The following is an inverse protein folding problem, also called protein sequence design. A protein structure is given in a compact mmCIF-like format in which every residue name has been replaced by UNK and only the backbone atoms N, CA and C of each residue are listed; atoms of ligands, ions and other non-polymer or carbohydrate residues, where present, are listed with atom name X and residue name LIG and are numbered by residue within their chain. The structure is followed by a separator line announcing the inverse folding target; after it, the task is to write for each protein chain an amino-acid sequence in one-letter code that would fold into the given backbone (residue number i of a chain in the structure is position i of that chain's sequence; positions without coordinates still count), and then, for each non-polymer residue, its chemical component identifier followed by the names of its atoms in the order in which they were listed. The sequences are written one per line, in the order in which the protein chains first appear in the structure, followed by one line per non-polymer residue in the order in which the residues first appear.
data_IF_301028930516
#
_entry.id   IF_301028930516
#
_cell.length_a   1.000
_cell.length_b   1.000
_cell.length_c   1.000
_cell.angle_alpha   90.00
_cell.angle_beta   90.00
_cell.angle_gamma   90.00
#
_symmetry.space_group_name_H-M   'P 1'
#
loop_
_entity.id
_entity.type
_entity.pdbx_description
1 polymer ?
#
# COMPACT_ATOMS: atom_id res chain seq x y z
N UNK A 1 -26.39 13.12 6.19
CA UNK A 1 -25.21 11.77 6.38
C UNK A 1 -23.86 12.88 6.51
N UNK A 2 -22.92 12.74 7.21
CA UNK A 2 -21.67 12.65 7.23
C UNK A 2 -21.25 12.02 6.18
N UNK A 3 -19.98 13.19 5.55
CA UNK A 3 -18.85 12.61 4.68
C UNK A 3 -18.25 12.09 4.51
N UNK A 4 -18.82 10.34 3.85
CA UNK A 4 -17.91 8.97 4.14
C UNK A 4 -16.22 9.28 3.53
N UNK A 5 -14.90 8.91 4.21
CA UNK A 5 -13.89 9.01 3.98
C UNK A 5 -12.92 7.85 4.09
N UNK A 6 -12.91 7.25 2.41
CA UNK A 6 -11.90 5.70 2.59
C UNK A 6 -10.40 5.94 2.16
N UNK A 7 -9.58 5.53 2.84
CA UNK A 7 -8.08 5.42 2.64
C UNK A 7 -7.78 4.00 2.86
N UNK A 8 -6.90 3.94 1.75
CA UNK A 8 -6.17 2.39 2.17
C UNK A 8 -4.86 2.24 1.96
N UNK A 9 -4.14 1.48 2.52
CA UNK A 9 -2.17 1.18 2.17
C UNK A 9 -2.65 0.25 1.42
N UNK A 10 -1.29 -0.46 0.58
CA UNK A 10 -1.55 -1.15 -0.15
C UNK A 10 -1.68 -2.44 0.54
N UNK A 11 -2.34 -3.38 0.59
CA UNK A 11 -1.73 -4.98 1.22
C UNK A 11 -0.21 -5.97 1.38
N UNK A 12 -0.09 -5.85 2.10
CA UNK A 12 1.39 -6.77 2.15
C UNK A 12 2.02 -7.52 1.90
N UNK A 13 2.84 -8.34 1.23
CA UNK A 13 3.21 -9.51 1.16
C UNK A 13 3.78 -10.30 2.32
N UNK A 14 3.03 -11.49 2.47
CA UNK A 14 3.27 -11.99 3.76
C UNK A 14 4.43 -13.23 3.71
N UNK A 15 5.54 -12.68 2.79
CA UNK A 15 7.04 -13.46 3.10
C UNK A 15 7.44 -13.28 3.89
N UNK A 16 7.77 -12.34 4.64
CA UNK A 16 8.26 -11.94 5.86
C UNK A 16 7.47 -11.00 7.05
N UNK A 17 8.63 -10.68 8.11
CA UNK A 17 7.69 -9.58 9.20
C UNK A 17 7.66 -8.51 9.21
N UNK A 18 7.39 -7.81 9.12
CA UNK A 18 7.53 -6.16 8.92
C UNK A 18 8.58 -5.92 9.35
N UNK A 19 8.87 -4.74 8.34
CA UNK A 19 9.76 -3.41 8.60
C UNK A 19 9.27 -2.36 8.93
N UNK A 20 9.98 -0.81 9.27
CA UNK A 20 9.62 0.47 9.40
C UNK A 20 9.10 0.97 8.22
N UNK A 21 9.55 0.40 6.83
CA UNK A 21 8.87 0.46 5.89
C UNK A 21 7.23 0.67 5.64
N UNK A 22 7.19 -0.13 6.08
CA UNK A 22 5.55 -1.15 6.14
C UNK A 22 4.77 -0.07 7.05
N UNK A 23 5.35 0.04 8.51
CA UNK A 23 5.00 1.00 9.25
C UNK A 23 4.81 2.43 8.76
N UNK A 24 5.68 2.86 8.16
CA UNK A 24 5.60 4.24 7.83
C UNK A 24 4.32 4.79 7.05
N UNK A 25 3.67 3.66 5.86
CA UNK A 25 2.40 3.64 5.01
C UNK A 25 1.58 3.52 6.18
N UNK A 26 1.58 2.93 6.95
CA UNK A 26 0.36 2.41 8.09
C UNK A 26 0.37 3.61 8.94
N UNK A 27 1.03 4.68 9.20
CA UNK A 27 1.55 5.66 10.44
C UNK A 27 0.44 6.62 9.54
N UNK A 28 1.00 6.81 8.12
CA UNK A 28 0.65 8.21 7.05
C UNK A 28 -0.81 7.72 6.67
N UNK A 29 -1.34 6.71 6.78
CA UNK A 29 -2.72 6.51 5.85
C UNK A 29 -3.54 6.38 7.53
N UNK A 30 -3.42 6.07 8.97
CA UNK A 30 -4.10 6.49 10.16
C UNK A 30 -4.29 8.00 10.65
N UNK A 31 -3.02 8.43 10.26
CA UNK A 31 -3.05 9.90 10.98
C UNK A 31 -3.97 10.67 9.60
N UNK A 32 -3.84 10.48 8.15
CA UNK A 32 -5.10 10.96 7.30
C UNK A 32 -6.39 10.19 8.02
N UNK A 33 -6.72 9.37 8.67
CA UNK A 33 -8.03 9.10 8.67
C UNK A 33 -8.25 9.14 9.94
N UNK A 34 -7.84 9.69 11.30
CA UNK A 34 -7.68 10.10 12.27
C UNK A 34 -8.23 12.04 12.20
N UNK A 35 -6.99 12.56 11.20
CA UNK A 35 -7.71 13.86 10.84
C UNK A 35 -9.03 13.80 10.21
N UNK A 36 -9.61 13.05 9.22
CA UNK A 36 -10.94 13.42 8.83
C UNK A 36 -11.73 13.25 9.82
N UNK A 37 -11.71 12.25 11.00
CA UNK A 37 -12.35 11.90 12.21
C UNK A 37 -12.34 13.16 13.27
N UNK A 38 -11.45 13.71 13.11
CA UNK A 38 -11.80 15.21 14.12
C UNK A 38 -12.14 16.04 13.57
N UNK A 39 -12.98 16.17 12.05
CA UNK A 39 -13.53 17.00 11.29
C UNK A 39 -14.77 16.64 11.33
N UNK A 40 -15.36 15.51 11.94
CA UNK A 40 -16.77 14.51 12.03
C UNK A 40 -17.24 14.17 10.53
N UNK A 41 -16.11 13.65 9.74
CA UNK A 41 -15.98 12.52 8.52
C UNK A 41 -16.04 11.21 9.47
N UNK A 42 -16.57 10.39 8.58
CA UNK A 42 -16.67 8.83 8.56
C UNK A 42 -15.61 8.25 7.88
N UNK A 43 -14.32 7.97 8.51
CA UNK A 43 -13.28 7.82 7.83
C UNK A 43 -12.88 6.25 7.99
N UNK A 44 -12.52 5.73 7.13
CA UNK A 44 -12.75 4.01 6.72
C UNK A 44 -10.89 3.57 6.31
N UNK A 45 -10.24 2.88 6.98
CA UNK A 45 -9.16 2.79 6.65
C UNK A 45 -9.26 1.50 6.66
N UNK A 46 -8.77 0.86 5.39
CA UNK A 46 -8.59 -0.92 5.01
C UNK A 46 -6.86 -0.96 4.66
N UNK A 47 -7.13 -1.79 5.56
CA UNK A 47 -5.23 -2.30 5.77
C UNK A 47 -5.16 -4.07 5.21
N UNK A 48 -3.89 -4.58 5.36
CA UNK A 48 -4.27 -6.46 5.07
C UNK A 48 -3.04 -6.41 4.48
N UNK A 49 -2.91 -8.16 4.35
CA UNK A 49 -2.22 -9.12 3.52
C UNK A 49 -2.48 -9.68 2.16
N UNK A 50 -1.16 -9.53 1.85
CA UNK A 50 -1.15 -10.25 0.16
C UNK A 50 -0.46 -12.10 0.74
N UNK A 51 -1.57 -13.00 0.56
CA UNK A 51 -0.67 -14.17 0.76
C UNK A 51 -0.76 -15.28 -0.23
N UNK A 52 -0.67 -14.55 -1.31
CA UNK A 52 -0.87 -15.77 -2.53
C UNK A 52 0.09 -15.88 -2.97
N UNK A 53 0.53 -16.41 -4.38
CA UNK A 53 1.70 -16.43 -5.04
C UNK A 53 2.63 -17.33 -4.86
N UNK A 54 3.81 -17.12 -5.70
CA UNK A 54 5.14 -18.00 -6.04
C UNK A 54 6.04 -18.30 -4.84
N UNK A 55 6.18 -16.89 -4.86
CA UNK A 55 7.16 -16.43 -3.48
C UNK A 55 6.51 -16.62 -1.99
N UNK A 56 5.66 -16.49 -1.63
CA UNK A 56 5.13 -17.02 -0.25
C UNK A 56 5.19 -18.43 -0.35
N UNK A 57 5.04 -19.45 -1.19
CA UNK A 57 4.49 -20.89 -1.58
C UNK A 57 5.83 -21.06 -1.77
N UNK A 58 7.51 -20.46 -2.01
CA UNK A 58 8.39 -20.89 -2.04
C UNK A 58 9.14 -20.32 -0.49
N UNK A 59 8.67 -19.54 -0.01
CA UNK A 59 9.56 -19.12 1.38
C UNK A 59 8.65 -20.36 2.49
N UNK A 60 7.41 -20.22 2.54
CA UNK A 60 6.83 -21.83 3.17
C UNK A 60 7.35 -22.68 3.10
N UNK A 61 7.82 -22.93 2.28
CA UNK A 61 8.73 -24.89 1.87
C UNK A 61 10.20 -24.87 2.12
N UNK A 62 10.49 -23.44 1.75
CA UNK A 62 11.99 -23.20 2.59
C UNK A 62 12.20 -23.15 4.11
N UNK A 63 11.00 -23.13 4.61
CA UNK A 63 10.91 -23.21 5.81
C UNK A 63 10.27 -24.27 6.44
N UNK A 64 10.20 -25.29 5.88
CA UNK A 64 9.15 -26.50 5.79
C UNK A 64 7.65 -26.63 6.76
N UNK A 65 7.08 -25.75 6.26
CA UNK A 65 5.56 -25.54 6.07
C UNK A 65 5.00 -25.38 4.79
N UNK A 66 3.29 -25.68 5.25
CA UNK A 66 2.79 -25.17 3.83
C UNK A 66 2.77 -23.54 4.31
N UNK A 67 1.84 -22.99 2.72
CA UNK A 67 2.00 -21.56 2.69
C UNK A 67 0.89 -21.05 3.68
N UNK A 68 -0.47 -21.84 3.85
CA UNK A 68 -1.57 -21.46 4.84
C UNK A 68 -0.95 -21.11 5.80
N UNK A 69 -0.70 -22.23 6.75
CA UNK A 69 0.77 -22.42 8.06
C UNK A 69 1.19 -21.15 7.96
N UNK A 70 1.76 -20.68 7.09
CA UNK A 70 2.98 -19.96 7.60
C UNK A 70 2.47 -18.89 7.41
N UNK A 71 1.76 -18.06 6.59
CA UNK A 71 0.60 -16.92 6.58
C UNK A 71 -0.03 -16.70 7.65
N UNK A 72 -0.70 -17.76 8.21
CA UNK A 72 -1.47 -17.38 9.40
C UNK A 72 -0.79 -17.33 10.38
N UNK A 73 0.64 -18.11 10.47
CA UNK A 73 1.70 -17.52 11.88
C UNK A 73 2.17 -15.83 11.36
N UNK A 74 2.53 -15.75 10.62
CA UNK A 74 3.10 -14.36 10.24
C UNK A 74 2.12 -13.13 10.03
N UNK A 75 0.33 -13.33 10.29
CA UNK A 75 -0.13 -12.42 10.26
C UNK A 75 -0.31 -12.23 11.75
N UNK A 76 -0.68 -13.63 12.41
CA UNK A 76 -0.80 -13.66 14.00
C UNK A 76 0.23 -13.00 14.71
N UNK A 77 1.47 -13.23 14.57
CA UNK A 77 2.85 -12.83 15.42
C UNK A 77 3.45 -11.76 14.96
N UNK A 78 3.09 -11.01 14.05
CA UNK A 78 4.13 -10.13 13.48
C UNK A 78 3.06 -9.39 12.79
N UNK A 79 1.78 -9.67 12.14
CA UNK A 79 1.63 -8.09 11.02
C UNK A 79 0.42 -7.65 11.91
N UNK A 80 -0.54 -7.92 12.60
CA UNK A 80 -1.70 -7.74 13.74
C UNK A 80 -0.94 -6.73 14.37
N UNK A 81 0.18 -7.63 15.13
CA UNK A 81 1.12 -6.99 16.70
C UNK A 81 1.66 -5.50 16.30
N UNK A 82 2.06 -5.64 14.96
CA UNK A 82 2.37 -4.13 14.23
C UNK A 82 1.30 -3.46 14.77
N UNK A 83 0.30 -3.60 13.88
CA UNK A 83 -0.61 -2.24 14.31
C UNK A 83 -0.61 -1.74 15.35
N UNK A 84 -1.14 -3.05 16.51
CA UNK A 84 -1.08 -2.66 17.82
C UNK A 84 0.22 -1.72 18.63
N UNK A 85 1.70 -2.42 18.24
CA UNK A 85 2.67 -1.39 18.28
C UNK A 85 2.49 0.37 18.06
N UNK A 86 2.07 0.44 16.89
CA UNK A 86 2.30 1.39 16.22
C UNK A 86 0.76 2.47 16.69
N UNK A 87 -0.01 2.26 16.90
CA UNK A 87 -1.77 2.40 17.06
C UNK A 87 -2.33 2.57 15.97
N UNK A 88 -2.49 2.38 15.30
CA UNK A 88 -2.97 2.34 13.99
C UNK A 88 -4.88 1.34 14.31
N UNK A 89 -5.43 2.55 14.20
CA UNK A 89 -6.87 2.56 13.95
C UNK A 89 -7.47 2.12 12.86
N UNK A 90 -7.65 1.00 12.53
CA UNK A 90 -7.94 0.70 11.15
C UNK A 90 -9.16 -0.17 11.55
N UNK A 91 -10.26 0.07 10.37
CA UNK A 91 -11.92 -0.56 10.36
C UNK A 91 -11.92 -2.24 9.84
N UNK A 92 -10.91 -2.25 9.11
CA UNK A 92 -10.87 -3.91 8.46
C UNK A 92 -9.29 -4.10 8.03
N UNK A 93 -9.40 -5.50 8.33
CA UNK A 93 -7.61 -5.91 8.13
C UNK A 93 -8.47 -7.23 6.80
N UNK A 94 -8.04 -6.95 5.60
CA UNK A 94 -8.37 -8.30 4.71
C UNK A 94 -7.28 -9.21 4.22
N UNK A 95 -7.63 -10.22 4.55
CA UNK A 95 -6.71 -11.30 3.79
C UNK A 95 -7.15 -11.88 2.51
N UNK A 96 -5.87 -11.64 1.45
CA UNK A 96 -6.42 -12.38 0.24
C UNK A 96 -6.89 -13.72 0.27
N UNK A 97 -6.44 -14.81 1.41
CA UNK A 97 -6.74 -16.02 1.50
C UNK A 97 -8.41 -16.33 2.10
N UNK A 98 -9.20 -14.87 2.32
CA UNK A 98 -10.52 -15.35 3.57
C UNK A 98 -11.85 -15.30 2.37
N UNK A 99 -12.49 -16.36 2.10
CA UNK A 99 -13.42 -16.29 1.12
C UNK A 99 -14.24 -15.66 0.92
N UNK A 100 -14.65 -13.75 2.00
CA UNK A 100 -14.89 -13.37 1.17
C UNK A 100 -14.39 -12.26 -0.04
N UNK A 101 -13.16 -12.66 0.01
CA UNK A 101 -11.87 -12.10 -1.08
C UNK A 101 -12.07 -12.91 -2.22
N UNK A 102 -11.84 -14.12 -2.00
CA UNK A 102 -11.93 -15.37 -3.35
C UNK A 102 -12.64 -15.19 -4.31
N UNK A 103 -13.86 -15.59 -3.29
CA UNK A 103 -15.85 -15.66 -3.86
C UNK A 103 -15.94 -14.35 -5.16
N UNK A 104 -15.17 -13.03 -4.15
CA UNK A 104 -15.08 -11.60 -4.99
C UNK A 104 -14.55 -11.68 -6.10
N UNK A 105 -13.38 -12.15 -5.96
CA UNK A 105 -12.03 -12.56 -7.00
C UNK A 105 -12.53 -12.94 -8.34
N UNK A 106 -13.33 -13.95 -7.67
CA UNK A 106 -13.56 -15.29 -9.00
C UNK A 106 -15.26 -14.70 -9.65
N UNK A 107 -15.70 -13.93 -8.98
CA UNK A 107 -16.77 -12.78 -9.05
C UNK A 107 -16.19 -12.17 -10.53
N UNK A 108 -15.74 -11.22 -9.87
CA UNK A 108 -14.91 -10.15 -10.67
C UNK A 108 -14.26 -10.83 -12.23
N UNK A 109 -13.43 -11.71 -12.36
CA UNK A 109 -12.93 -12.53 -13.31
C UNK A 109 -14.07 -13.15 -14.03
N UNK A 110 -15.01 -13.22 -13.73
CA UNK A 110 -16.21 -14.07 -14.57
C UNK A 110 -17.08 -13.22 -15.25
N UNK A 111 -17.24 -11.88 -14.60
CA UNK A 111 -18.16 -10.78 -15.20
C UNK A 111 -16.90 -9.85 -16.07
N UNK A 112 -15.46 -10.08 -16.35
CA UNK A 112 -14.62 -10.05 -17.47
C UNK A 112 -14.56 -10.73 -18.45
N UNK A 113 -14.64 -12.17 -17.98
CA UNK A 113 -14.46 -13.20 -18.89
C UNK A 113 -15.71 -12.93 -20.01
N UNK A 114 -16.81 -12.65 -19.28
CA UNK A 114 -18.12 -12.86 -19.82
C UNK A 114 -18.49 -11.33 -20.97
N UNK A 115 -17.67 -10.50 -20.70
CA UNK A 115 -17.56 -9.00 -21.27
C UNK A 115 -16.48 -9.20 -21.99
N UNK A 116 -15.68 -10.13 -22.24
CA UNK A 116 -14.69 -10.26 -23.70
C UNK A 116 -13.64 -10.12 -22.89
N UNK A 117 -13.49 -9.09 -22.27
CA UNK A 117 -12.13 -8.66 -21.52
C UNK A 117 -10.81 -9.31 -21.22
N UNK A 118 -11.81 -10.75 -20.98
CA UNK A 118 -10.25 -12.04 -21.11
C UNK A 118 -10.21 -13.20 -22.01
N UNK A 119 -9.31 -13.03 -22.74
CA UNK A 119 -9.07 -13.83 -23.48
C UNK A 119 -7.36 -15.20 -22.80
N UNK A 120 -7.52 -16.49 -23.37
CA UNK A 120 -6.63 -17.34 -23.64
C UNK A 120 -5.70 -16.73 -25.06
N UNK A 121 -4.29 -17.15 -24.31
CA UNK A 121 -3.11 -16.94 -25.27
C UNK A 121 -1.81 -17.42 -24.86
N UNK A 122 -1.24 -17.91 -25.89
CA UNK A 122 0.60 -18.14 -25.39
C UNK A 122 1.67 -17.18 -25.51
N UNK A 123 2.56 -17.36 -23.80
CA UNK A 123 3.34 -15.98 -23.94
C UNK A 123 4.67 -16.83 -23.79
N UNK A 124 5.58 -16.23 -24.58
CA UNK A 124 6.87 -16.63 -24.35
C UNK A 124 8.02 -15.64 -23.86
N UNK A 125 8.51 -15.78 -22.36
CA UNK A 125 9.32 -14.74 -21.81
C UNK A 125 10.16 -14.72 -20.81
N UNK A 126 10.79 -13.98 -20.51
CA UNK A 126 11.51 -13.63 -18.65
C UNK A 126 10.70 -13.33 -18.29
N UNK A 127 10.55 -14.28 -17.06
CA UNK A 127 9.87 -13.93 -16.02
C UNK A 127 10.84 -14.10 -14.96
N UNK A 128 10.32 -12.56 -13.82
CA UNK A 128 11.35 -12.33 -12.52
C UNK A 128 10.03 -13.33 -10.88
N UNK A 129 10.45 -14.69 -10.64
CA UNK A 129 9.70 -14.68 -9.39
C UNK A 129 10.32 -13.85 -8.40
N UNK A 130 10.76 -12.38 -7.79
CA UNK A 130 10.60 -11.60 -6.97
C UNK A 130 10.05 -10.74 -6.93
N UNK A 131 9.77 -10.13 -8.60
CA UNK A 131 8.14 -9.24 -8.94
C UNK A 131 7.24 -9.62 -9.43
N UNK A 132 7.40 -11.32 -9.81
CA UNK A 132 6.09 -12.23 -9.98
C UNK A 132 5.55 -11.75 -11.22
N UNK A 133 6.34 -11.31 -12.18
CA UNK A 133 5.95 -10.36 -13.28
C UNK A 133 7.05 -10.75 -14.73
N UNK A 134 6.34 -10.84 -15.77
CA UNK A 134 6.88 -11.08 -17.08
C UNK A 134 8.13 -9.60 -16.97
N UNK A 135 9.38 -10.03 -17.97
CA UNK A 135 9.95 -8.86 -17.65
C UNK A 135 10.40 -8.28 -19.20
N UNK A 136 9.99 -7.46 -19.85
CA UNK A 136 10.69 -6.60 -21.10
C UNK A 136 12.43 -6.56 -21.03
N UNK A 137 13.02 -6.47 -22.22
CA UNK A 137 14.39 -6.17 -22.08
C UNK A 137 14.87 -5.53 -21.57
N UNK A 138 14.07 -4.27 -21.60
CA UNK A 138 15.02 -2.92 -20.71
C UNK A 138 14.80 -2.60 -19.46
N UNK A 139 13.88 -3.83 -18.65
CA UNK A 139 13.83 -4.18 -17.60
C UNK A 139 14.84 -5.46 -16.40
N UNK A 140 15.61 -5.75 -17.88
CA UNK A 140 16.35 -6.68 -17.33
C UNK A 140 18.36 -6.08 -17.60
N UNK A 141 19.46 -6.61 -17.15
CA UNK A 141 20.50 -5.90 -17.02
C UNK A 141 21.83 -7.26 -16.96
N UNK A 142 22.78 -6.94 -17.11
CA UNK A 142 23.70 -8.20 -17.39
C UNK A 142 24.21 -8.38 -16.01
N UNK A 143 24.01 -9.47 -15.56
CA UNK A 143 24.29 -10.45 -13.90
C UNK A 143 25.68 -10.37 -13.67
N UNK A 144 26.14 -9.90 -12.44
CA UNK A 144 27.87 -9.82 -11.99
C UNK A 144 27.84 -10.65 -11.08
N UNK A 145 29.41 -11.45 -10.93
CA UNK A 145 29.99 -12.13 -9.97
C UNK A 145 29.39 -13.74 -10.44
N UNK A 146 28.40 -14.02 -9.09
CA UNK A 146 27.64 -15.67 -9.64
C UNK A 146 26.75 -15.91 -10.57
N UNK A 147 26.37 -14.54 -11.21
CA UNK A 147 25.11 -14.39 -12.30
C UNK A 147 25.62 -14.26 -13.34
N UNK A 148 27.37 -14.03 -13.51
CA UNK A 148 27.95 -13.35 -14.95
C UNK A 148 27.42 -14.35 -16.03
N UNK A 149 27.42 -13.56 -17.31
CA UNK A 149 26.66 -14.31 -18.14
C UNK A 149 25.36 -14.49 -18.50
N UNK A 150 24.56 -14.10 -17.09
CA UNK A 150 23.16 -14.07 -17.28
C UNK A 150 22.43 -12.71 -17.10
N UNK A 151 20.80 -12.66 -17.61
CA UNK A 151 20.12 -11.54 -17.77
C UNK A 151 19.72 -12.18 -16.55
N UNK A 152 19.51 -10.72 -15.77
CA UNK A 152 19.14 -10.77 -14.49
C UNK A 152 17.95 -9.37 -14.09
N UNK A 153 16.88 -9.76 -13.56
CA UNK A 153 16.10 -8.36 -12.93
C UNK A 153 16.68 -7.28 -12.72
N UNK A 154 16.70 -5.91 -13.13
CA UNK A 154 17.08 -4.85 -12.87
C UNK A 154 16.82 -4.45 -11.09
N UNK A 155 15.59 -5.22 -11.00
CA UNK A 155 14.91 -4.41 -9.20
C UNK A 155 16.00 -6.07 -8.31
N UNK A 156 15.85 -6.87 -8.42
CA UNK A 156 16.24 -8.02 -7.82
C UNK A 156 17.30 -8.48 -8.01
N UNK A 157 18.39 -8.16 -8.58
CA UNK A 157 19.34 -8.77 -9.43
C UNK A 157 19.73 -9.95 -9.48
N UNK A 158 18.40 -10.88 -9.70
CA UNK A 158 18.44 -12.34 -9.88
C UNK A 158 18.14 -12.49 -11.57
N UNK A 159 18.41 -13.95 -11.51
CA UNK A 159 18.35 -14.60 -12.84
C UNK A 159 16.91 -14.21 -12.99
N UNK A 160 16.45 -13.74 -14.29
CA UNK A 160 15.11 -14.38 -14.72
C UNK A 160 14.83 -15.97 -15.35
N UNK A 161 13.75 -16.44 -15.36
CA UNK A 161 13.13 -17.92 -15.76
C UNK A 161 12.37 -17.58 -17.14
N UNK A 162 13.23 -18.32 -18.19
CA UNK A 162 12.18 -18.46 -19.55
C UNK A 162 11.18 -19.30 -19.35
N UNK A 163 9.98 -18.95 -20.00
CA UNK A 163 8.69 -19.63 -19.34
C UNK A 163 8.22 -19.35 -21.20
N UNK A 164 7.42 -20.31 -21.24
CA UNK A 164 6.33 -20.60 -22.44
C UNK A 164 4.71 -21.20 -22.00
N UNK A 165 4.14 -20.36 -21.80
CA UNK A 165 2.88 -21.04 -20.97
C UNK A 165 1.59 -20.10 -21.78
N UNK A 166 0.47 -21.58 -21.99
CA UNK A 166 -0.54 -20.88 -22.04
C UNK A 166 -1.20 -20.17 -20.99
N UNK A 167 -1.68 -18.87 -20.97
CA UNK A 167 -2.52 -18.55 -19.91
C UNK A 167 -3.62 -18.04 -20.00
N UNK A 168 -4.55 -16.89 -19.60
CA UNK A 168 -5.45 -15.64 -19.92
C UNK A 168 -4.90 -14.49 -19.18
N UNK A 169 -5.11 -13.71 -20.81
CA UNK A 169 -4.89 -12.82 -20.36
C UNK A 169 -5.89 -11.30 -20.53
N UNK A 170 -5.44 -10.09 -19.48
CA UNK A 170 -6.87 -8.96 -19.69
C UNK A 170 -6.40 -8.04 -20.83
N UNK A 171 -7.19 -7.78 -21.51
CA UNK A 171 -6.83 -6.99 -22.53
C UNK A 171 -6.71 -5.57 -22.46
N UNK A 172 -5.45 -5.24 -21.08
CA UNK A 172 -5.31 -3.74 -21.04
C UNK A 172 -4.75 -3.17 -22.14
N UNK A 173 -4.26 -3.20 -23.43
CA UNK A 173 -3.74 -2.27 -24.22
C UNK A 173 -5.04 -1.67 -24.63
N UNK A 174 -6.11 -2.01 -24.56
CA UNK A 174 -7.80 -1.48 -25.00
C UNK A 174 -7.98 -0.63 -24.12
N UNK A 175 -7.68 -0.06 -22.64
CA UNK A 175 -7.62 0.82 -21.89
C UNK A 175 -6.60 1.86 -21.77
N UNK A 176 -5.64 2.05 -22.94
CA UNK A 176 -4.50 2.79 -23.27
C UNK A 176 -5.21 4.28 -23.53
N UNK A 177 -6.29 4.39 -24.65
CA UNK A 177 -6.98 5.85 -24.52
C UNK A 177 -7.73 6.74 -23.35
N UNK A 178 -8.43 5.83 -22.35
CA UNK A 178 -9.34 5.82 -21.43
C UNK A 178 -8.86 6.28 -20.44
N UNK A 179 -7.08 5.67 -19.86
CA UNK A 179 -6.24 5.85 -18.94
C UNK A 179 -5.99 7.47 -19.03
N UNK A 180 -5.44 7.61 -20.41
CA UNK A 180 -5.11 8.90 -20.91
C UNK A 180 -5.86 10.09 -20.44
N UNK A 181 -7.23 9.69 -21.04
CA UNK A 181 -8.27 10.69 -21.08
C UNK A 181 -8.47 10.53 -19.27
N UNK A 182 -8.77 9.41 -18.36
CA UNK A 182 -9.00 9.80 -16.98
C UNK A 182 -8.27 10.63 -16.68
N UNK A 183 -6.31 10.09 -17.07
CA UNK A 183 -5.88 11.41 -16.09
C UNK A 183 -5.67 12.94 -16.59
N UNK A 184 -6.07 13.31 -17.31
CA UNK A 184 -6.29 14.90 -18.12
C UNK A 184 -8.01 15.45 -17.51
N UNK A 185 -9.28 14.65 -17.69
CA UNK A 185 -9.93 14.64 -16.50
C UNK A 185 -9.65 15.12 -15.07
N UNK A 186 -9.00 14.07 -14.95
CA UNK A 186 -8.39 13.96 -13.12
C UNK A 186 -7.03 14.90 -12.85
N UNK A 187 -6.59 15.61 -13.07
CA UNK A 187 -5.18 16.16 -12.55
C UNK A 187 -4.68 15.86 -11.36
N UNK A 188 -5.41 15.67 -10.15
CA UNK A 188 -4.76 14.99 -9.35
C UNK A 188 -4.94 13.86 -8.78
N UNK A 189 -5.61 12.69 -9.77
CA UNK A 189 -5.33 11.45 -9.76
C UNK A 189 -4.14 10.52 -8.77
N UNK A 190 -3.33 10.85 -10.04
CA UNK A 190 -2.00 10.22 -9.56
C UNK A 190 -1.20 11.14 -8.65
N UNK A 191 -0.62 11.06 -7.75
CA UNK A 191 -0.09 12.24 -7.13
C UNK A 191 1.58 11.51 -6.00
N UNK A 192 2.25 12.22 -6.32
CA UNK A 192 2.84 13.10 -6.35
C UNK A 192 2.94 14.00 -7.87
N UNK A 193 3.02 14.94 -8.21
CA UNK A 193 3.44 15.23 -10.01
C UNK A 193 4.18 14.84 -10.68
N UNK A 194 5.26 14.02 -9.64
CA UNK A 194 6.57 13.36 -10.42
C UNK A 194 5.75 11.80 -10.67
N UNK A 195 5.42 11.30 -10.03
CA UNK A 195 4.66 10.07 -10.26
C UNK A 195 3.53 10.25 -10.96
N UNK A 196 2.98 10.85 -11.65
CA UNK A 196 2.25 11.45 -12.81
C UNK A 196 2.84 11.30 -13.59
N UNK A 197 3.56 12.03 -13.94
CA UNK A 197 4.65 12.58 -15.07
C UNK A 197 5.08 11.16 -15.51
N UNK A 198 5.99 10.04 -14.28
CA UNK A 198 6.12 8.83 -14.85
C UNK A 198 4.71 8.01 -15.39
N UNK A 199 3.77 8.11 -14.96
CA UNK A 199 2.81 6.79 -14.87
C UNK A 199 2.16 7.76 -16.29
N UNK A 200 2.02 8.57 -16.82
CA UNK A 200 1.62 8.90 -17.93
C UNK A 200 2.39 9.00 -19.04
N UNK A 201 3.80 8.92 -18.78
CA UNK A 201 4.80 8.60 -19.91
C UNK A 201 5.14 6.91 -20.32
N UNK A 202 5.00 6.22 -19.22
CA UNK A 202 5.28 4.84 -19.17
C UNK A 202 3.48 4.38 -20.19
N UNK A 203 2.28 4.85 -19.90
CA UNK A 203 1.31 5.04 -20.43
C UNK A 203 0.81 5.41 -22.02
N UNK A 204 1.87 6.59 -22.82
CA UNK A 204 2.32 6.76 -23.96
C UNK A 204 3.11 5.49 -24.85
N UNK A 205 4.20 5.16 -23.65
CA UNK A 205 4.86 3.95 -24.79
C UNK A 205 4.15 3.34 -25.04
N UNK A 206 3.08 2.97 -24.87
CA UNK A 206 2.09 1.75 -25.55
C UNK A 206 1.77 0.55 -24.15
N UNK A 207 0.49 0.37 -24.32
CA UNK A 207 0.03 -1.06 -22.94
C UNK A 207 -0.17 -2.29 -24.17
N UNK A 208 0.80 -3.13 -23.25
CA UNK A 208 0.63 -4.68 -23.65
C UNK A 208 -0.53 -5.12 -22.79
N UNK A 209 -0.79 -6.16 -23.39
CA UNK A 209 -2.19 -7.27 -22.52
C UNK A 209 -1.45 -7.81 -21.35
N UNK A 210 -2.25 -8.00 -20.39
CA UNK A 210 -1.41 -8.61 -19.26
C UNK A 210 -1.74 -9.91 -19.08
N UNK A 211 -0.36 -10.87 -18.90
CA UNK A 211 -1.08 -12.42 -17.93
C UNK A 211 -1.52 -12.24 -16.77
N UNK A 212 -2.58 -12.81 -16.68
CA UNK A 212 -3.76 -13.16 -15.30
C UNK A 212 -4.16 -14.25 -14.72
N UNK A 213 -3.40 -15.55 -15.23
CA UNK A 213 -3.14 -16.49 -14.65
C UNK A 213 -1.99 -17.23 -15.02
N UNK A 214 -1.75 -18.64 -14.51
CA UNK A 214 -0.67 -19.10 -13.99
C UNK A 214 -0.93 -20.97 -13.78
N UNK A 215 -0.46 -21.66 -14.27
CA UNK A 215 -0.85 -22.68 -14.84
C UNK A 215 -0.63 -23.82 -13.23
N UNK A 216 -1.46 -24.45 -12.54
CA UNK A 216 -1.67 -25.41 -11.48
C UNK A 216 0.05 -25.93 -11.43
N UNK A 217 0.37 -26.34 -12.86
CA UNK A 217 1.57 -27.37 -12.93
C UNK A 217 2.67 -26.63 -12.44
N UNK A 218 2.61 -25.79 -12.57
CA UNK A 218 4.20 -24.66 -11.94
C UNK A 218 4.05 -24.87 -10.06
N UNK A 219 2.70 -23.65 -9.97
CA UNK A 219 2.46 -23.76 -8.60
C UNK A 219 0.92 -23.82 -8.07
N UNK A 220 0.60 -24.32 -7.45
CA UNK A 220 -0.94 -23.93 -6.94
C UNK A 220 -1.13 -23.59 -5.59
N UNK A 221 -1.08 -22.40 -5.44
CA UNK A 221 -1.57 -21.27 -4.19
C UNK A 221 -1.64 -20.01 -4.90
N UNK A 222 -2.80 -19.91 -4.86
CA UNK A 222 -4.13 -18.57 -5.24
C UNK A 222 -5.32 -19.24 -5.36
N UNK A 223 -6.02 -17.99 -6.23
CA UNK A 223 -7.37 -18.11 -5.92
C UNK A 223 -7.78 -19.29 -7.80
N UNK A 224 -8.45 -19.88 -7.58
CA UNK A 224 -8.56 -20.54 -8.76
C UNK A 224 -9.25 -19.93 -9.88
N UNK A 225 -9.31 -20.24 -11.53
CA UNK A 225 -10.12 -19.24 -12.68
C UNK A 225 -10.97 -20.27 -12.12
N UNK A 226 -12.46 -19.25 -12.70
CA UNK A 226 -13.83 -19.96 -12.39
C UNK A 226 -14.41 -20.63 -13.53
N UNK A 227 -13.58 -20.42 -14.68
CA UNK A 227 -13.55 -21.30 -15.69
C UNK A 227 -12.90 -21.99 -16.51
N UNK A 228 -11.51 -22.31 -15.66
CA UNK A 228 -10.47 -23.32 -15.85
C UNK A 228 -10.28 -24.26 -14.59
N UNK A 229 -10.16 -24.78 -13.98
CA UNK A 229 -8.91 -25.42 -12.82
C UNK A 229 -7.84 -26.18 -13.15
N UNK A 230 -7.39 -25.75 -13.99
CA UNK A 230 -5.94 -25.95 -14.13
C UNK A 230 -5.24 -24.73 -14.00
N UNK A 231 -5.76 -23.68 -13.79
CA UNK A 231 -4.85 -22.61 -13.86
C UNK A 231 -5.70 -21.42 -12.60
N UNK A 232 -4.59 -20.75 -11.80
CA UNK A 232 -5.09 -20.14 -10.70
C UNK A 232 -4.62 -18.55 -11.32
N UNK A 233 -5.29 -17.69 -10.65
CA UNK A 233 -5.02 -15.66 -10.64
C UNK A 233 -3.81 -15.43 -10.54
N UNK A 234 -3.74 -14.59 -11.27
CA UNK A 234 -2.39 -13.75 -10.99
C UNK A 234 -2.42 -13.23 -10.06
N UNK A 235 -1.10 -13.20 -8.90
CA UNK A 235 -1.19 -12.64 -7.62
C UNK A 235 -1.30 -11.24 -7.64
N UNK A 236 -0.90 -9.79 -8.33
CA UNK A 236 -1.17 -8.57 -8.52
C UNK A 236 -2.71 -8.13 -9.01
N UNK A 237 -3.19 -9.34 -9.99
CA UNK A 237 -4.71 -9.05 -10.48
C UNK A 237 -5.87 -9.94 -9.17
N UNK A 238 -5.52 -10.23 -8.14
CA UNK A 238 -5.53 -10.99 -7.36
C UNK A 238 -5.66 -9.91 -6.18
N UNK A 239 -4.66 -9.42 -5.76
CA UNK A 239 -4.31 -8.63 -4.95
C UNK A 239 -5.24 -7.46 -5.09
N UNK A 240 -4.83 -6.69 -5.71
CA UNK A 240 -5.80 -5.41 -6.38
C UNK A 240 -7.13 -5.39 -6.00
N UNK A 241 -7.88 -6.11 -6.03
CA UNK A 241 -9.34 -6.59 -5.97
C UNK A 241 -9.81 -5.62 -4.42
N UNK A 242 -8.78 -6.54 -3.36
CA UNK A 242 -8.81 -6.32 -1.96
C UNK A 242 -9.79 -5.13 -1.78
N UNK A 243 -9.22 -3.92 -2.34
CA UNK A 243 -9.88 -2.50 -2.36
C UNK A 243 -11.72 -2.42 -1.88
N UNK A 244 -11.68 -3.31 -2.81
CA UNK A 244 -13.64 -3.31 -3.22
C UNK A 244 -14.22 -4.46 -2.54
N UNK A 245 -13.40 -5.70 -1.72
CA UNK A 245 -13.86 -7.06 -1.75
C UNK A 245 -13.77 -6.54 0.09
N UNK A 246 -12.92 -6.10 0.31
CA UNK A 246 -13.40 -5.58 1.54
C UNK A 246 -14.65 -4.79 2.16
N UNK A 247 -14.98 -4.34 1.00
CA UNK A 247 -15.53 -2.92 1.26
C UNK A 247 -17.31 -3.91 0.91
N UNK A 248 -16.90 -5.10 0.53
CA UNK A 248 -18.71 -5.58 -0.17
C UNK A 248 -18.74 -6.38 -1.40
N UNK A 249 -17.96 -5.49 -2.48
CA UNK A 249 -18.10 -5.97 -3.68
C UNK A 249 -18.33 -7.95 -4.47
N UNK A 250 -19.61 -7.21 -4.41
CA UNK A 250 -20.40 -8.76 -4.81
C UNK A 250 -21.27 -9.59 -3.80
N UNK A 251 -21.13 -8.91 -2.37
CA UNK A 251 -21.55 -9.18 -1.28
C UNK A 251 -22.65 -8.23 -0.48
N UNK A 252 -22.09 -7.19 0.02
CA UNK A 252 -22.99 -5.87 -0.13
C UNK A 252 -22.41 -4.66 -0.43
N UNK A 253 -23.57 -4.42 -1.26
CA UNK A 253 -23.70 -3.22 -2.46
C UNK A 253 -23.72 -1.58 -1.74
N UNK A 254 -24.88 -1.94 -0.56
CA UNK A 254 -24.46 -0.44 0.29
C UNK A 254 -23.61 0.06 0.85
N UNK A 255 -23.03 -1.03 1.54
CA UNK A 255 -21.51 -0.97 2.02
C UNK A 255 -20.22 -0.21 0.68
N UNK A 256 -20.46 -1.02 -0.18
CA UNK A 256 -19.56 -0.49 -1.49
C UNK A 256 -19.98 0.85 -2.12
N UNK A 257 -21.36 1.18 -2.02
CA UNK A 257 -22.11 2.31 -2.65
C UNK A 257 -22.12 3.66 -1.81
N UNK A 258 -21.00 3.04 -0.41
CA UNK A 258 -21.32 4.56 0.87
C UNK A 258 -19.48 4.27 0.81
N UNK A 259 -18.70 3.52 0.62
CA UNK A 259 -17.25 3.72 0.72
C UNK A 259 -16.29 3.90 -0.98
N UNK A 260 -17.00 3.63 -2.07
CA UNK A 260 -16.44 3.72 -2.94
C UNK A 260 -16.77 4.65 -3.88
N UNK A 261 -15.96 5.27 -4.75
CA UNK A 261 -15.22 5.54 -4.81
C UNK A 261 -13.96 5.63 -3.82
N UNK A 262 -12.71 5.23 -3.54
CA UNK A 262 -12.27 5.10 -2.57
C UNK A 262 -11.67 6.59 -2.54
N UNK A 263 -11.10 7.50 -1.56
CA UNK A 263 -10.78 8.81 -1.59
C UNK A 263 -9.34 8.82 -1.93
N UNK A 264 -8.49 8.04 -1.03
CA UNK A 264 -6.89 8.16 -1.33
C UNK A 264 -6.45 6.25 -1.10
N UNK A 265 -5.80 5.83 -1.97
CA UNK A 265 -4.98 4.93 -2.02
C UNK A 265 -3.36 5.42 -2.20
N UNK A 266 -2.81 4.73 -0.85
CA UNK A 266 -1.32 5.61 -0.57
C UNK A 266 -0.30 4.05 -0.78
N UNK A 267 0.25 4.05 -1.47
CA UNK A 267 1.31 3.09 -2.30
C UNK A 267 2.66 3.35 -2.04
N UNK A 268 4.27 2.76 -2.12
CA UNK A 268 4.80 2.68 -2.83
C UNK A 268 5.51 3.03 -4.30
N UNK A 269 6.31 3.91 -4.18
CA UNK A 269 6.27 4.42 -5.84
C UNK A 269 7.08 3.09 -6.48
N UNK A 270 7.10 1.75 -6.17
CA UNK A 270 7.68 0.68 -6.83
C UNK A 270 6.61 -0.38 -7.07
N UNK A 271 5.22 -0.16 -6.59
CA UNK A 271 4.31 -0.43 -6.97
C UNK A 271 2.76 0.01 -7.50
N UNK A 272 3.49 1.85 -7.77
CA UNK A 272 2.79 2.80 -8.48
C UNK A 272 2.04 2.48 -9.82
N UNK A 273 2.49 1.32 -10.88
CA UNK A 273 2.07 1.13 -12.34
C UNK A 273 0.96 0.69 -12.04
N UNK A 274 1.11 -0.67 -11.03
CA UNK A 274 -0.30 -1.33 -10.54
C UNK A 274 -1.27 -0.40 -10.18
N UNK A 275 -1.10 0.37 -9.70
CA UNK A 275 -2.37 1.19 -8.84
C UNK A 275 -3.10 2.48 -9.73
N UNK A 276 -1.67 2.93 -10.47
CA UNK A 276 -2.19 3.96 -11.22
C UNK A 276 -2.91 3.64 -12.80
N UNK A 277 -2.50 2.54 -13.41
CA UNK A 277 -2.34 1.85 -14.53
C UNK A 277 -3.48 0.67 -14.82
N UNK A 278 -3.01 -0.47 -14.40
CA UNK A 278 -3.47 -1.75 -14.36
C UNK A 278 -4.73 -1.67 -13.54
N UNK A 279 -5.00 -1.21 -12.06
CA UNK A 279 -6.19 -1.19 -11.36
C UNK A 279 -7.14 -0.71 -11.56
N UNK A 280 -6.97 1.22 -12.26
CA UNK A 280 -8.19 1.91 -13.14
C UNK A 280 -8.65 0.97 -14.07
N UNK A 281 -7.90 0.66 -14.92
CA UNK A 281 -8.27 -0.13 -16.50
C UNK A 281 -8.93 -1.34 -15.47
N UNK A 282 -8.93 -2.34 -14.82
CA UNK A 282 -9.54 -3.15 -13.98
C UNK A 282 -11.04 -2.89 -13.56
N UNK A 283 -10.97 -1.62 -13.03
CA UNK A 283 -12.25 -1.20 -12.69
C UNK A 283 -13.61 -0.34 -14.02
N UNK A 284 -12.55 0.05 -14.71
CA UNK A 284 -13.03 0.43 -16.20
C UNK A 284 -13.41 -0.90 -16.99
N UNK A 285 -13.25 -1.68 -16.51
CA UNK A 285 -13.65 -2.74 -17.33
C UNK A 285 -14.87 -3.43 -16.73
N UNK A 286 -14.82 -3.36 -15.20
CA UNK A 286 -15.81 -3.84 -14.69
C UNK A 286 -17.10 -3.14 -15.04
N UNK A 287 -17.07 -1.46 -14.90
CA UNK A 287 -18.05 -0.97 -15.02
C UNK A 287 -17.97 0.25 -13.70
N UNK A 288 -16.68 0.04 -12.98
CA UNK A 288 -16.60 0.48 -11.51
C UNK A 288 -15.99 1.70 -12.00
N UNK A 289 -15.95 2.54 -10.82
CA UNK A 289 -14.90 4.32 -10.94
C UNK A 289 -13.77 3.78 -10.32
N UNK A 290 -12.70 4.62 -10.97
CA UNK A 290 -11.79 4.34 -10.58
C UNK A 290 -11.12 4.99 -9.18
N UNK A 291 -10.58 4.87 -8.28
CA UNK A 291 -10.97 5.54 -7.38
C UNK A 291 -10.26 7.37 -7.01
N UNK A 292 -10.61 7.82 -6.66
CA UNK A 292 -10.19 9.76 -6.43
C UNK A 292 -8.52 10.20 -6.70
N UNK A 293 -7.73 9.08 -5.77
CA UNK A 293 -6.61 9.41 -5.73
C UNK A 293 -5.94 8.17 -5.67
N UNK A 294 -4.41 7.96 -6.12
CA UNK A 294 -3.08 7.16 -6.53
C UNK A 294 -2.20 7.89 -5.67
N UNK A 295 -1.62 8.06 -4.43
CA UNK A 295 -0.89 9.02 -3.84
C UNK A 295 0.43 7.48 -4.01
N UNK A 296 1.63 8.09 -4.62
CA UNK A 296 2.62 7.38 -4.33
C UNK A 296 4.25 8.03 -3.59
N UNK A 297 3.74 7.78 -2.50
CA UNK A 297 5.34 7.67 -1.51
C UNK A 297 6.76 6.88 -2.06
N UNK A 298 7.68 8.06 -1.83
CA UNK A 298 8.68 7.42 -1.79
C UNK A 298 9.51 6.31 -1.05
N UNK A 299 10.65 5.78 -1.12
CA UNK A 299 11.03 5.08 0.02
C UNK A 299 11.70 5.38 1.16
N UNK A 300 11.29 4.55 2.56
CA UNK A 300 12.44 4.94 3.24
C UNK A 300 13.89 3.93 3.12
N UNK A 301 15.03 4.77 3.46
CA UNK A 301 16.02 4.66 3.08
C UNK A 301 16.86 4.63 4.67
N UNK A 302 17.76 3.31 4.79
CA UNK A 302 18.64 3.12 5.83
C UNK A 302 20.43 3.33 5.23
N UNK A 303 21.25 3.97 5.65
CA UNK A 303 22.67 4.70 5.34
C UNK A 303 22.69 4.81 3.96
N UNK A 304 21.53 5.04 3.74
CA UNK A 304 21.45 5.48 1.99
C UNK A 304 20.74 4.86 1.00
N UNK A 305 20.61 3.50 1.67
CA UNK A 305 19.81 2.61 0.61
C UNK A 305 18.65 2.03 1.06
N UNK A 306 18.16 1.11 0.27
CA UNK A 306 16.48 0.67 0.48
C UNK A 306 16.89 -0.55 1.40
N UNK A 307 15.79 -0.49 2.07
CA UNK A 307 15.62 -1.65 3.17
C UNK A 307 16.05 -2.38 2.53
N UNK A 308 16.92 -3.66 2.89
CA UNK A 308 16.44 -5.11 2.59
C UNK A 308 17.17 -5.90 3.57
N UNK A 309 16.44 -7.26 4.10
CA UNK A 309 16.88 -8.21 4.84
C UNK A 309 18.11 -9.14 4.12
N UNK A 310 18.50 -8.74 3.03
CA UNK A 310 19.60 -9.61 2.86
C UNK A 310 20.80 -8.65 2.85
N UNK A 311 20.32 -7.06 3.49
CA UNK A 311 21.71 -6.34 3.54
C UNK A 311 21.62 -6.22 4.54
N UNK A 312 20.79 -7.06 6.02
CA UNK A 312 20.62 -6.65 7.00
C UNK A 312 20.51 -5.10 6.91
N UNK A 313 19.96 -4.10 6.92
CA UNK A 313 19.14 -2.94 6.91
C UNK A 313 17.65 -3.01 7.35
N UNK A 314 17.20 -4.20 7.28
CA UNK A 314 15.63 -4.19 7.83
C UNK A 314 15.80 -3.45 9.14
N UNK A 315 15.09 -2.65 10.14
CA UNK A 315 14.77 -2.19 11.33
C UNK A 315 13.35 -2.63 11.45
N UNK A 316 12.92 -3.65 12.73
CA UNK A 316 11.78 -3.89 13.15
C UNK A 316 10.96 -2.41 13.88
N UNK A 317 9.94 -2.26 13.30
CA UNK A 317 9.31 -1.60 14.07
C UNK A 317 9.38 -1.11 15.76
N UNK A 318 9.69 -2.37 16.59
CA UNK A 318 9.94 -2.73 17.54
C UNK A 318 11.13 -2.14 18.56
N UNK A 319 12.29 -2.02 17.66
CA UNK A 319 13.28 -1.51 18.13
C UNK A 319 13.16 -0.13 18.43
N UNK A 320 12.35 0.51 17.71
CA UNK A 320 12.12 2.08 17.91
C UNK A 320 11.28 2.27 19.04
N UNK A 321 10.27 1.39 18.73
CA UNK A 321 8.57 2.26 20.09
C UNK A 321 9.05 1.20 21.52
N UNK A 322 10.13 0.25 21.68
CA UNK A 322 10.33 0.18 23.11
C UNK A 322 11.21 0.84 23.69
N UNK A 323 11.96 1.71 23.37
CA UNK A 323 12.75 3.13 23.31
C UNK A 323 12.24 4.53 23.68
N UNK A 324 11.59 4.48 22.75
CA UNK A 324 10.84 5.94 21.96
C UNK A 324 9.37 5.92 22.32
N UNK A 325 8.80 4.91 22.19
CA UNK A 325 7.40 4.87 22.57
C UNK A 325 6.84 5.08 20.73
N UNK A 326 5.45 4.89 20.73
CA UNK A 326 5.09 4.92 19.45
C UNK A 326 4.48 6.05 19.28
N UNK A 327 4.09 7.31 19.65
CA UNK A 327 3.69 8.56 19.93
C UNK A 327 5.33 8.74 18.52
N UNK A 328 6.29 8.71 19.12
CA UNK A 328 7.57 9.16 19.07
C UNK A 328 7.86 8.99 17.52
N UNK A 329 7.71 7.35 17.48
CA UNK A 329 7.81 7.18 16.05
C UNK A 329 6.72 7.47 14.79
N UNK A 330 5.68 7.58 15.26
CA UNK A 330 4.65 8.28 14.32
C UNK A 330 4.96 9.66 14.17
N UNK A 331 5.63 10.50 15.24
CA UNK A 331 5.97 11.77 15.41
C UNK A 331 6.75 12.34 13.91
N UNK A 332 8.36 10.63 14.51
CA UNK A 332 9.55 11.31 13.40
C UNK A 332 9.27 10.56 12.00
N UNK A 333 8.44 9.65 11.87
CA UNK A 333 8.15 9.56 10.52
C UNK A 333 7.09 9.96 9.34
N UNK A 334 6.22 11.06 10.19
CA UNK A 334 5.46 11.90 9.75
C UNK A 334 6.20 13.35 9.59
N UNK A 335 6.88 13.56 10.44
CA UNK A 335 7.68 14.52 10.31
C UNK A 335 9.33 15.09 9.74
N UNK A 336 9.92 13.73 9.42
CA UNK A 336 11.42 13.66 8.98
C UNK A 336 11.70 13.71 8.02
N UNK A 337 10.24 13.08 7.02
CA UNK A 337 10.33 12.13 5.72
C UNK A 337 9.57 13.30 4.80
N UNK A 338 9.56 14.27 3.95
CA UNK A 338 8.66 14.65 2.90
C UNK A 338 7.80 13.84 2.27
N UNK A 339 6.50 13.80 2.68
CA UNK A 339 5.51 12.80 2.01
C UNK A 339 5.44 12.58 0.39
N UNK A 340 5.66 11.84 -0.24
CA UNK A 340 5.73 11.49 -1.60
C UNK A 340 7.28 11.52 -1.62
N UNK A 341 8.38 12.04 -1.00
CA UNK A 341 10.25 11.70 -1.70
C UNK A 341 10.06 10.47 -0.34
N UNK A 342 11.88 10.38 -1.27
CA UNK A 342 12.75 9.25 -0.49
C UNK A 342 13.56 10.19 0.60
N UNK A 343 12.98 9.46 1.70
CA UNK A 343 13.70 9.93 3.10
C UNK A 343 14.88 8.72 3.77
N UNK A 344 15.38 9.66 4.43
CA UNK A 344 16.37 8.27 5.52
C UNK A 344 15.81 8.32 6.68
N UNK A 345 16.37 7.20 7.08
CA UNK A 345 16.06 6.98 8.75
C UNK A 345 17.58 7.01 9.55
N UNK A 346 17.70 7.89 10.61
CA UNK A 346 18.63 8.03 11.37
C UNK A 346 18.51 7.90 12.57
N UNK A 347 18.93 7.29 13.39
CA UNK A 347 18.77 7.08 15.07
C UNK A 347 19.30 8.53 15.92
N UNK A 348 20.12 9.19 14.86
CA UNK A 348 20.98 10.18 15.68
C UNK A 348 19.74 11.70 15.74
N UNK A 349 19.31 11.99 14.63
CA UNK A 349 17.88 12.24 14.44
C UNK A 349 16.73 12.29 14.72
N UNK A 350 16.09 11.24 14.94
CA UNK A 350 15.32 10.45 15.67
C UNK A 350 15.09 10.86 17.25
N UNK A 351 16.49 10.86 17.86
CA UNK A 351 16.96 11.06 19.22
C UNK A 351 16.52 12.93 19.38
N UNK A 352 17.55 13.60 18.18
CA UNK A 352 17.53 15.24 18.19
C UNK A 352 16.13 15.54 17.98
N UNK A 353 15.30 15.17 17.37
CA UNK A 353 13.64 15.36 17.05
C UNK A 353 12.62 15.26 18.31
N UNK A 354 13.21 14.18 18.89
CA UNK A 354 12.32 13.62 19.93
C UNK A 354 12.82 14.43 21.04
N UNK A 355 14.27 14.87 21.51
CA UNK A 355 14.23 15.64 22.24
C UNK A 355 13.77 17.48 22.43
N UNK A 356 14.22 17.74 20.94
CA UNK A 356 14.34 19.35 20.34
C UNK A 356 12.29 19.44 20.57
N UNK A 357 11.63 18.63 19.56
CA UNK A 357 10.44 19.13 19.30
C UNK A 357 9.54 18.80 20.13
N UNK A 358 9.53 17.19 20.18
CA UNK A 358 8.69 16.21 21.21
C UNK A 358 7.93 17.10 22.62
N UNK A 359 9.70 16.81 23.10
CA UNK A 359 10.03 17.25 24.81
C UNK A 359 10.08 18.88 25.20
N UNK A 360 11.21 19.65 24.56
CA UNK A 360 11.17 21.05 24.36
C UNK A 360 10.43 21.80 24.11
N UNK A 361 9.77 20.95 22.95
CA UNK A 361 8.73 22.16 22.00
C UNK A 361 7.48 21.94 22.47
N UNK A 362 6.76 20.72 21.98
CA UNK A 362 5.34 20.44 22.20
C UNK A 362 5.34 20.28 23.95
N UNK A 363 5.96 19.02 24.38
CA UNK A 363 6.07 19.01 25.67
C UNK A 363 5.89 20.23 26.82
N UNK A 364 6.85 20.82 26.64
CA UNK A 364 7.11 22.19 27.71
C UNK A 364 5.98 23.01 26.83
N UNK A 365 5.34 23.21 26.35
CA UNK A 365 3.82 24.03 26.01
C UNK A 365 3.06 23.39 26.95
N UNK A 366 2.60 21.78 26.58
CA UNK A 366 1.65 21.56 27.76
C UNK A 366 1.94 21.67 28.87
N UNK A 367 3.00 21.29 29.34
CA UNK A 367 3.26 21.10 30.75
C UNK A 367 3.80 22.73 31.47
N UNK A 368 3.88 23.55 31.18
CA UNK A 368 3.66 24.91 31.40
C UNK A 368 2.12 25.01 31.64
N UNK A 369 1.22 24.87 30.08
CA UNK A 369 -0.36 25.62 30.34
C UNK A 369 -0.64 24.60 31.83
N UNK A 370 -0.84 23.56 31.22
CA UNK A 370 -1.11 22.83 32.84
C UNK A 370 -0.71 23.31 34.30
N UNK A 371 0.67 23.46 34.01
CA UNK A 371 1.17 24.35 35.73
C UNK A 371 0.43 25.81 35.59
N UNK A 372 0.17 26.35 34.74
CA UNK A 372 -0.50 28.03 34.83
C UNK A 372 -2.15 27.46 35.10
N UNK A 373 -3.10 27.18 34.48
CA UNK A 373 -4.08 26.54 35.06
C UNK A 373 -4.04 26.10 36.88
N UNK A 374 -3.32 24.90 36.53
CA UNK A 374 -3.23 24.40 38.14
C UNK A 374 -2.93 25.08 39.34
N UNK A 375 -2.04 26.42 38.70
CA UNK A 375 -1.67 27.45 39.60
C UNK A 375 -2.52 28.41 40.19
N UNK A 376 -3.24 28.99 38.79
CA UNK A 376 -3.81 29.90 38.76
C UNK A 376 -5.35 29.88 38.89
N UNK A 377 -5.68 28.74 38.31
CA UNK A 377 -7.28 28.33 38.37
C UNK A 377 -7.73 27.16 39.26
N UNK A 378 -6.59 26.80 39.93
CA UNK A 378 -6.89 25.15 40.69
C UNK A 378 -7.16 24.02 40.18
N UNK A 379 -6.12 24.15 38.81
CA UNK A 379 -6.64 22.91 37.84
C UNK A 379 -7.89 23.05 37.10
N UNK A 380 -8.46 23.82 37.22
CA UNK A 380 -9.93 24.10 36.28
C UNK A 380 -9.47 24.75 35.22
N UNK A 381 -10.23 24.66 34.03
CA UNK A 381 -9.88 25.47 33.09
C UNK A 381 -11.16 26.73 32.98
N UNK A 382 -10.87 28.18 33.12
CA UNK A 382 -12.01 28.90 32.99
C UNK A 382 -12.88 29.06 32.19
N UNK A 383 -13.85 29.48 31.88
CA UNK A 383 -14.85 29.67 30.93
C UNK A 383 -14.08 31.16 30.20
N UNK A 384 -14.04 31.15 28.48
CA UNK A 384 -13.51 32.06 27.87
C UNK A 384 -14.15 33.30 28.13
N UNK A 385 -13.32 34.31 28.53
CA UNK A 385 -13.63 35.54 28.82
C UNK A 385 -14.18 36.09 27.23
N UNK A 386 -13.75 37.60 27.48
CA UNK A 386 -13.99 38.41 25.81
C UNK A 386 -12.95 37.99 25.23
N UNK A 387 -13.19 37.67 23.76
CA UNK A 387 -11.77 37.49 23.01
C UNK A 387 -11.39 38.94 22.84
N UNK A 388 -9.97 39.07 23.05
CA UNK A 388 -8.94 40.27 22.64
C UNK A 388 -8.54 40.04 21.17
N UNK A 389 -7.93 41.01 20.71
CA UNK A 389 -7.08 41.23 19.75
C UNK A 389 -5.67 39.81 19.57
N UNK A 390 -4.76 39.62 20.18
CA UNK A 390 -4.06 38.75 20.85
C UNK A 390 -4.69 37.26 20.64
N UNK A 391 -6.24 37.21 21.16
CA UNK A 391 -6.26 35.69 21.11
C UNK A 391 -7.06 35.64 19.85
N UNK A 392 -7.40 36.37 18.76
CA UNK A 392 -8.27 36.45 17.61
C UNK A 392 -7.01 35.95 16.89
N UNK A 393 -5.50 36.68 17.00
CA UNK A 393 -4.28 36.05 16.45
C UNK A 393 -4.41 34.69 16.56
N UNK A 394 -4.03 34.50 17.13
CA UNK A 394 -3.82 32.89 18.06
C UNK A 394 -4.70 32.48 17.08
N UNK A 395 -6.13 32.57 17.55
CA UNK A 395 -7.06 31.68 16.41
C UNK A 395 -7.08 31.37 15.25
N UNK A 396 -6.50 32.50 14.71
CA UNK A 396 -6.44 32.71 13.15
C UNK A 396 -5.32 31.65 12.68
N UNK A 397 -4.00 31.78 13.39
CA UNK A 397 -2.49 31.44 13.17
C UNK A 397 -3.07 29.98 13.52
N UNK A 398 -3.97 29.20 14.23
CA UNK A 398 -4.67 27.82 14.36
C UNK A 398 -5.26 27.09 13.41
N UNK A 399 -6.04 28.31 12.86
CA UNK A 399 -7.43 27.97 11.92
C UNK A 399 -6.48 27.65 10.04
N UNK A 400 -5.06 28.22 10.18
CA UNK A 400 -4.39 28.34 9.14
C UNK A 400 -3.58 26.99 8.73
N UNK A 401 -2.81 26.95 10.56
CA UNK A 401 -2.51 25.45 10.24
C UNK A 401 -2.86 23.55 9.63
#
# INVERSE_FOLDING_TARGET
MSKSFYVTTPIFYVNDAPHIGHAYTEVACDVLTRWHRQRGEDAFLLTGTDEHGEKVLRTALGNHTDPRSWTDKLVTESWLPLLETIDIDNQDFIRTTEPRHEVAVQKFLQDLYDKDFIYQGSFEGNYCVGCEEYKNDGDLIDGQGEFDGQRVCAIHSKPVEQLNETNYFFKLSEFQDRLLKHYEDNPTFVQPASAKNEVVSFVKQGLSDLSISRSKERFDWGIDIPWDSDHITYVWFDALLNYITAIGYGSDQEKLDLLWPADVQVVGKDILRFHAVIWPAMLMAAGLQPPKQVFGHGWLLVGGEKMSKSKLTGISPNQITDIFGSDAFRYYFMKAIGFGSDGSFSWEDLSARYNAELANGFGNLASRTVAMVTRYFDGIIPEPGEYLDADNQVMAVAKKA
#
